data_IF_846348677118
#
_entry.id   IF_846348677118
#
_cell.length_a   1.000
_cell.length_b   1.000
_cell.length_c   1.000
_cell.angle_alpha   90.00
_cell.angle_beta   90.00
_cell.angle_gamma   90.00
#
_symmetry.space_group_name_H-M   'P 1'
#
loop_
_entity.id
_entity.type
_entity.pdbx_description
1 polymer ?
#
# COMPACT_ATOMS: atom_id res chain seq x y z
N UNK A 1 -9.64 9.78 -7.28
CA UNK A 1 -8.32 9.94 -7.20
C UNK A 1 -8.21 11.38 -6.21
N UNK A 2 -8.31 10.48 -4.80
CA UNK A 2 -8.02 10.99 -3.79
C UNK A 2 -7.16 10.29 -2.67
N UNK A 3 -7.16 8.96 -2.98
CA UNK A 3 -6.30 8.36 -2.49
C UNK A 3 -4.44 8.92 -2.32
N UNK A 4 -4.08 8.96 -3.64
CA UNK A 4 -2.60 9.10 -3.99
C UNK A 4 -2.00 10.57 -3.82
N UNK A 5 -3.06 11.87 -3.16
CA UNK A 5 -2.67 12.62 -3.17
C UNK A 5 -1.38 13.03 -2.19
N UNK A 6 -1.03 12.23 -0.97
CA UNK A 6 -0.20 12.66 -0.26
C UNK A 6 0.65 11.80 0.38
N UNK A 7 0.57 10.57 0.03
CA UNK A 7 1.40 9.36 0.39
C UNK A 7 2.05 8.57 -0.83
N UNK A 8 0.97 8.55 -1.84
CA UNK A 8 1.42 8.04 -2.86
C UNK A 8 3.12 8.36 -3.45
N UNK A 9 3.70 7.37 -3.96
CA UNK A 9 4.92 7.95 -4.76
C UNK A 9 4.81 7.70 -6.07
N UNK A 10 4.90 8.79 -7.03
CA UNK A 10 4.92 8.71 -8.15
C UNK A 10 5.80 7.34 -8.47
N UNK A 11 5.90 6.39 -9.23
CA UNK A 11 6.50 5.27 -9.77
C UNK A 11 8.10 6.10 -10.51
N UNK A 12 9.05 6.71 -9.74
CA UNK A 12 10.36 7.30 -10.14
C UNK A 12 11.24 5.79 -10.57
N UNK A 13 11.81 5.74 -11.44
CA UNK A 13 13.03 4.45 -11.74
C UNK A 13 13.71 4.23 -10.00
N UNK A 14 14.01 5.24 -9.36
CA UNK A 14 15.10 5.09 -8.45
C UNK A 14 14.06 4.35 -7.19
N UNK A 15 12.82 4.43 -7.12
CA UNK A 15 11.72 4.24 -5.91
C UNK A 15 10.98 2.72 -6.19
N UNK A 16 10.92 1.55 -6.00
CA UNK A 16 9.89 0.58 -6.08
C UNK A 16 9.30 0.50 -5.29
N UNK A 17 8.67 1.40 -3.89
CA UNK A 17 8.06 2.07 -3.11
C UNK A 17 6.33 2.17 -3.66
N UNK A 18 5.21 1.78 -3.39
CA UNK A 18 3.95 2.43 -3.77
C UNK A 18 3.49 3.58 -2.74
N UNK A 19 3.23 3.15 -1.76
CA UNK A 19 3.57 4.36 -0.21
C UNK A 19 4.64 4.32 0.59
N UNK A 20 4.63 5.79 0.70
CA UNK A 20 5.95 6.32 2.00
C UNK A 20 5.48 6.61 3.16
N UNK A 21 6.16 6.96 3.84
CA UNK A 21 5.89 7.86 5.36
C UNK A 21 4.97 6.73 6.00
N UNK A 22 5.12 5.56 5.68
CA UNK A 22 4.61 4.39 7.03
C UNK A 22 5.87 3.99 8.03
N UNK A 23 4.79 3.76 9.04
CA UNK A 23 5.66 3.23 10.36
C UNK A 23 5.69 1.73 11.01
N UNK A 24 6.87 0.96 11.08
CA UNK A 24 6.52 -0.38 11.66
C UNK A 24 6.71 -0.22 12.75
N UNK A 25 7.65 -0.12 13.40
CA UNK A 25 7.66 -0.52 14.82
C UNK A 25 8.73 0.95 15.47
N UNK A 26 7.34 2.34 15.94
CA UNK A 26 7.86 3.38 16.65
C UNK A 26 8.52 2.95 18.25
N UNK A 27 7.77 2.04 19.08
CA UNK A 27 8.64 1.92 20.41
C UNK A 27 10.00 1.31 20.02
N UNK A 28 10.41 0.47 19.16
CA UNK A 28 12.16 0.32 18.55
C UNK A 28 12.47 1.50 18.05
N UNK A 29 12.13 1.92 17.67
CA UNK A 29 12.65 3.33 16.50
C UNK A 29 12.62 2.70 14.83
N UNK A 30 12.27 1.76 14.69
CA UNK A 30 12.01 0.67 13.39
C UNK A 30 11.33 1.03 12.27
N UNK A 31 12.17 1.49 11.39
CA UNK A 31 11.33 1.44 9.89
C UNK A 31 10.22 2.70 9.69
N UNK A 32 10.88 3.95 10.62
CA UNK A 32 10.23 4.88 10.19
C UNK A 32 10.00 5.47 9.61
N UNK A 33 8.92 6.35 9.02
CA UNK A 33 9.06 7.20 7.57
C UNK A 33 9.53 5.85 6.45
N UNK A 34 9.20 5.30 6.32
CA UNK A 34 9.84 4.27 4.76
C UNK A 34 8.92 3.73 4.44
N UNK A 35 9.16 3.06 3.51
CA UNK A 35 7.72 2.55 2.48
C UNK A 35 7.89 0.61 3.21
N UNK A 36 6.35 0.12 3.11
CA UNK A 36 6.40 -0.79 3.78
C UNK A 36 5.48 -1.63 2.94
N UNK A 37 6.39 -3.51 2.65
CA UNK A 37 5.77 -4.20 1.57
C UNK A 37 4.40 -4.36 1.87
N UNK A 38 3.72 -4.57 2.75
CA UNK A 38 2.43 -4.51 3.38
C UNK A 38 1.32 -3.60 2.96
N UNK A 39 1.95 -2.27 3.70
CA UNK A 39 1.23 -0.96 3.28
C UNK A 39 0.97 -1.35 1.52
N UNK A 40 2.04 -1.48 0.89
CA UNK A 40 2.18 -1.34 -0.93
C UNK A 40 0.75 -2.47 -1.03
N UNK A 41 1.09 -3.67 -0.76
CA UNK A 41 -0.07 -4.71 -0.60
C UNK A 41 -1.36 -3.94 -0.62
N UNK A 42 -1.42 -3.81 1.00
CA UNK A 42 -3.12 -2.91 1.09
C UNK A 42 -3.79 -2.16 0.21
N UNK A 43 -2.86 -1.17 -0.08
CA UNK A 43 -3.34 0.00 -1.30
C UNK A 43 -3.61 -0.43 -2.48
N UNK A 44 -2.84 -1.54 -2.80
CA UNK A 44 -3.57 -2.02 -4.01
C UNK A 44 -4.48 -3.15 -4.19
N UNK A 45 -4.50 -3.36 -3.06
CA UNK A 45 -5.92 -4.39 -2.99
C UNK A 45 -7.11 -3.46 -2.67
N UNK A 46 -6.76 -2.32 -1.91
CA UNK A 46 -8.10 -1.24 -1.75
C UNK A 46 -8.01 -0.30 -3.00
N UNK A 47 -7.27 -0.17 -3.64
CA UNK A 47 -7.67 0.03 -5.13
C UNK A 47 -8.35 -0.75 -6.02
N UNK A 48 -8.13 -1.82 -5.82
CA UNK A 48 -9.38 -2.82 -6.81
C UNK A 48 -10.57 -3.34 -6.18
N UNK A 49 -10.24 -3.17 -5.09
CA UNK A 49 -11.51 -3.18 -3.92
C UNK A 49 -12.76 -1.90 -4.74
N UNK A 50 -11.98 -1.11 -5.12
CA UNK A 50 -12.36 0.71 -5.40
C UNK A 50 -13.31 0.62 -6.61
N UNK A 51 -12.53 -0.21 -7.74
CA UNK A 51 -12.91 -0.48 -9.13
C UNK A 51 -13.76 -2.19 -8.89
N UNK A 52 -13.91 -2.47 -8.36
CA UNK A 52 -14.64 -3.69 -8.36
C UNK A 52 -14.33 -5.17 -8.16
N UNK A 53 -12.91 -5.21 -8.40
CA UNK A 53 -12.06 -6.02 -8.92
C UNK A 53 -12.26 -6.51 -7.42
N UNK A 54 -12.75 -7.83 -7.18
CA UNK A 54 -12.89 -8.86 -6.08
C UNK A 54 -11.39 -9.87 -5.60
N UNK A 55 -10.53 -10.10 -6.71
CA UNK A 55 -9.39 -11.02 -6.31
C UNK A 55 -8.53 -10.32 -5.29
N UNK A 56 -8.46 -11.09 -4.07
CA UNK A 56 -7.79 -10.73 -3.07
C UNK A 56 -7.06 -12.18 -2.66
N UNK A 57 -5.90 -11.86 -1.93
CA UNK A 57 -5.05 -13.23 -1.69
C UNK A 57 -5.42 -13.93 -0.64
N UNK A 58 -6.53 -13.76 0.22
CA UNK A 58 -7.29 -14.02 1.44
C UNK A 58 -8.41 -14.57 1.48
N UNK A 59 -9.69 -14.16 0.03
CA UNK A 59 -10.88 -13.87 0.01
C UNK A 59 -11.17 -14.72 -1.28
N UNK A 60 -11.75 -15.76 -1.10
CA UNK A 60 -12.36 -16.82 -2.25
C UNK A 60 -13.27 -15.98 -3.31
N UNK A 61 -13.60 -16.08 -4.29
CA UNK A 61 -14.30 -16.57 -5.36
C UNK A 61 -15.27 -16.89 -4.85
N UNK A 62 -16.31 -16.27 -3.93
CA UNK A 62 -17.72 -17.31 -3.52
C UNK A 62 -18.98 -16.43 -4.16
N UNK A 63 -19.18 -17.44 -5.67
CA UNK A 63 -20.66 -17.13 -5.97
C UNK A 63 -21.53 -17.94 -4.76
#
# INVERSE_FOLDING_TARGET
MALTGRCGVATSPDHDALLGNATGNLPKGQNIDVSLIYGDYFYLEALQKLDGLRETCWGSHED
#
